data_IF_153625838203
#
_entry.id   IF_153625838203
#
_cell.length_a   1.000
_cell.length_b   1.000
_cell.length_c   1.000
_cell.angle_alpha   90.00
_cell.angle_beta   90.00
_cell.angle_gamma   90.00
#
_symmetry.space_group_name_H-M   'P 1'
#
loop_
_entity.id
_entity.type
_entity.pdbx_description
1 polymer ?
#
# COMPACT_ATOMS: atom_id res chain seq x y z
N UNK A 1 -12.50 -15.70 12.82
CA UNK A 1 -12.43 -14.91 12.18
C UNK A 1 -10.82 -14.51 11.62
N UNK A 2 -10.95 -14.10 10.20
CA UNK A 2 -9.41 -13.47 9.52
C UNK A 2 -8.98 -12.45 9.29
N UNK A 3 -7.90 -12.01 10.64
CA UNK A 3 -8.15 -10.71 10.39
C UNK A 3 -7.37 -10.51 9.60
N UNK A 4 -6.85 -9.32 9.09
CA UNK A 4 -5.81 -8.51 8.25
C UNK A 4 -5.54 -7.28 8.59
N UNK A 5 -4.59 -6.59 8.91
CA UNK A 5 -3.80 -5.48 8.95
C UNK A 5 -3.06 -4.70 8.01
N UNK A 6 -3.08 -3.16 7.92
CA UNK A 6 -2.55 -2.62 6.94
C UNK A 6 -1.44 -2.00 7.12
N UNK A 7 -0.04 -2.00 6.74
CA UNK A 7 1.05 -1.11 7.06
C UNK A 7 0.41 -0.54 5.63
N UNK A 8 0.79 1.28 6.15
CA UNK A 8 1.13 2.03 5.00
C UNK A 8 2.33 2.66 5.23
N UNK A 9 3.55 2.83 4.51
CA UNK A 9 4.78 3.11 4.53
C UNK A 9 5.00 4.69 3.58
N UNK A 10 5.18 5.78 4.36
CA UNK A 10 4.73 7.35 3.02
C UNK A 10 3.33 8.05 3.55
N UNK A 11 3.59 8.96 2.74
CA UNK A 11 2.07 9.62 2.99
C UNK A 11 1.36 9.12 1.50
N UNK A 12 1.97 8.75 0.60
CA UNK A 12 1.25 8.33 -0.45
C UNK A 12 0.70 7.46 -0.04
N UNK A 13 1.22 6.23 0.30
CA UNK A 13 0.79 4.90 1.14
C UNK A 13 -0.60 5.44 2.19
N UNK A 14 -0.21 6.38 2.79
CA UNK A 14 -1.36 6.78 4.15
C UNK A 14 -2.50 7.27 3.03
N UNK A 15 -2.37 8.10 2.16
CA UNK A 15 -3.28 8.09 1.46
C UNK A 15 -3.86 7.47 0.63
N UNK A 16 -3.65 6.38 0.12
CA UNK A 16 -4.43 5.43 -0.31
C UNK A 16 -4.91 4.42 0.97
N UNK A 17 -4.04 4.03 1.67
CA UNK A 17 -5.34 3.64 2.61
C UNK A 17 -6.33 4.63 3.60
N UNK A 18 -6.20 5.81 3.52
CA UNK A 18 -7.29 6.81 3.93
C UNK A 18 -8.48 5.89 2.73
N UNK A 19 -8.39 5.92 1.35
CA UNK A 19 -8.98 5.72 0.63
C UNK A 19 -9.41 4.71 0.55
N UNK A 20 -8.95 3.18 0.86
CA UNK A 20 -9.08 2.16 1.48
C UNK A 20 -10.12 2.35 2.29
N UNK A 21 -9.83 2.73 3.30
CA UNK A 21 -11.06 2.77 4.73
C UNK A 21 -12.12 3.11 4.33
N UNK A 22 -12.25 4.95 4.24
CA UNK A 22 -13.23 5.48 3.52
C UNK A 22 -14.47 4.47 2.48
N UNK A 23 -13.68 3.87 1.83
CA UNK A 23 -14.49 3.07 0.96
C UNK A 23 -15.18 1.86 1.84
N UNK A 24 -14.61 0.95 2.36
CA UNK A 24 -14.98 0.05 3.67
C UNK A 24 -15.68 0.86 4.38
N UNK A 25 -15.39 1.24 4.98
CA UNK A 25 -16.75 2.58 5.75
C UNK A 25 -17.78 2.73 5.13
N UNK A 26 -18.25 3.27 4.02
CA UNK A 26 -19.35 3.57 3.49
C UNK A 26 -20.33 2.19 3.28
N UNK A 27 -19.54 0.94 3.51
CA UNK A 27 -20.80 -0.30 3.65
C UNK A 27 -21.31 -0.25 4.52
N UNK A 28 -20.74 0.60 5.93
CA UNK A 28 -21.45 -0.01 6.91
C UNK A 28 -22.99 0.57 7.27
N UNK A 29 -23.77 -0.03 7.98
CA UNK A 29 -25.20 -0.01 8.08
C UNK A 29 -25.19 0.86 9.33
N UNK A 30 -25.20 2.31 9.59
CA UNK A 30 -25.28 2.78 11.27
C UNK A 30 -26.88 3.19 11.96
N UNK A 31 -27.80 2.89 10.47
CA UNK A 31 -29.25 2.68 11.17
C UNK A 31 -30.39 1.26 11.10
N UNK A 32 -29.16 0.28 11.62
CA UNK A 32 -29.43 -0.86 12.00
C UNK A 32 -28.63 -2.13 11.62
N UNK A 33 -29.09 -3.15 12.83
CA UNK A 33 -28.28 -4.89 12.41
C UNK A 33 -28.65 -5.44 11.42
N UNK A 34 -27.82 -5.59 10.26
CA UNK A 34 -27.52 -7.25 9.33
C UNK A 34 -27.81 -6.52 8.12
N UNK A 35 -27.21 -5.71 7.11
CA UNK A 35 -27.41 -5.46 5.93
C UNK A 35 -25.73 -4.96 5.14
N UNK A 36 -24.92 -4.73 5.82
CA UNK A 36 -23.46 -4.85 5.11
C UNK A 36 -23.04 -5.87 4.56
N UNK A 37 -23.04 -5.94 3.55
CA UNK A 37 -22.89 -7.21 2.47
C UNK A 37 -20.53 -7.57 3.38
N UNK A 38 -20.42 -6.99 3.78
CA UNK A 38 -18.99 -7.35 4.13
C UNK A 38 -18.74 -7.11 5.64
N UNK A 39 -17.68 -8.55 6.19
CA UNK A 39 -17.46 -8.55 7.41
C UNK A 39 -16.71 -7.64 7.97
N UNK A 40 -16.98 -6.60 8.88
CA UNK A 40 -16.50 -5.38 9.15
C UNK A 40 -14.68 -5.82 10.17
N UNK A 41 -15.14 -6.44 10.90
CA UNK A 41 -13.93 -7.47 11.98
C UNK A 41 -12.62 -8.02 11.09
N UNK A 42 -12.55 -7.94 9.80
CA UNK A 42 -11.35 -8.81 9.14
C UNK A 42 -10.55 -6.97 9.24
N UNK A 43 -10.94 -6.23 8.64
CA UNK A 43 -10.36 -4.88 8.71
C UNK A 43 -10.34 -3.97 9.84
N UNK A 44 -11.21 -4.20 10.66
CA UNK A 44 -11.78 -3.17 12.03
C UNK A 44 -11.57 -3.54 12.86
N UNK A 45 -11.29 -3.24 14.33
CA UNK A 45 -11.51 -3.61 15.30
C UNK A 45 -12.60 -2.91 16.30
N UNK A 46 -13.44 -3.42 16.57
CA UNK A 46 -14.22 -3.02 17.81
C UNK A 46 -13.89 -2.40 19.12
N UNK A 47 -13.82 -1.20 19.29
CA UNK A 47 -13.54 -0.64 20.56
C UNK A 47 -15.08 -0.05 21.37
N UNK A 48 -14.77 -0.81 22.75
CA UNK A 48 -16.16 -0.23 23.28
C UNK A 48 -15.46 0.78 24.33
N UNK A 49 -16.35 1.77 24.14
CA UNK A 49 -16.67 3.22 25.08
C UNK A 49 -17.59 3.23 26.31
N UNK A 50 -17.46 2.83 26.75
CA UNK A 50 -18.87 2.92 27.41
C UNK A 50 -19.94 1.94 27.10
N UNK A 51 -21.20 2.88 26.60
CA UNK A 51 -22.44 2.40 26.17
C UNK A 51 -22.30 2.24 24.12
N UNK A 52 -21.11 2.69 23.83
CA UNK A 52 -20.53 2.96 21.96
C UNK A 52 -20.32 2.02 21.99
N UNK A 53 -20.04 1.59 20.54
CA UNK A 53 -19.22 0.74 19.97
C UNK A 53 -18.39 1.61 19.02
N UNK A 54 -17.81 1.79 19.16
CA UNK A 54 -16.31 2.57 17.61
C UNK A 54 -15.67 1.38 16.96
N UNK A 55 -15.65 1.64 15.64
CA UNK A 55 -14.83 0.62 14.77
C UNK A 55 -13.47 1.51 14.66
N UNK A 56 -12.30 0.96 15.14
CA UNK A 56 -10.94 1.14 14.29
C UNK A 56 -10.17 0.67 13.21
N UNK A 57 -9.62 1.09 12.46
CA UNK A 57 -8.89 0.58 11.16
C UNK A 57 -7.54 -0.12 11.95
N UNK A 58 -7.47 -1.65 11.45
CA UNK A 58 -6.16 -2.18 11.85
C UNK A 58 -5.11 -1.48 10.86
N UNK A 59 -4.51 -0.55 11.21
CA UNK A 59 -3.58 0.15 10.31
C UNK A 59 -2.19 0.00 11.19
N UNK A 60 -0.96 0.12 10.56
CA UNK A 60 0.33 0.98 11.37
C UNK A 60 0.61 1.66 10.26
N UNK A 61 0.51 3.13 10.57
CA UNK A 61 1.12 4.03 9.32
C UNK A 61 2.75 5.14 10.04
N UNK A 62 3.23 4.81 8.93
CA UNK A 62 4.39 5.79 8.86
C UNK A 62 4.37 6.82 8.38
N UNK A 63 4.55 8.21 8.55
CA UNK A 63 5.00 9.16 7.11
C UNK A 63 6.06 10.08 7.85
N UNK A 64 5.66 11.51 7.32
CA UNK A 64 7.22 11.98 8.13
C UNK A 64 6.59 13.03 8.50
N UNK A 65 7.66 13.95 9.10
CA UNK A 65 6.62 15.15 10.08
C UNK A 65 6.35 15.99 9.60
N UNK A 66 4.97 16.49 9.37
CA UNK A 66 4.75 17.45 9.18
C UNK A 66 3.34 16.71 7.40
N UNK A 67 3.42 15.38 7.62
CA UNK A 67 2.37 14.94 6.30
C UNK A 67 1.42 13.92 6.63
N UNK A 68 1.58 13.82 8.18
CA UNK A 68 0.16 13.41 8.58
C UNK A 68 -1.26 14.34 8.66
N UNK A 69 -0.66 15.83 8.78
CA UNK A 69 -1.70 16.70 9.28
C UNK A 69 -2.36 16.92 10.67
N UNK A 70 -4.00 17.11 10.39
CA UNK A 70 -4.03 17.11 11.74
C UNK A 70 -5.45 15.82 12.13
N UNK A 71 -5.41 15.33 12.58
CA UNK A 71 -6.02 13.41 12.74
C UNK A 71 -7.49 13.79 13.40
N UNK A 72 -8.38 13.15 12.94
CA UNK A 72 -9.99 13.10 13.52
C UNK A 72 -9.82 12.66 15.22
N UNK A 73 -11.11 13.50 15.64
CA UNK A 73 -10.85 13.41 16.91
C UNK A 73 -9.44 13.79 17.95
N UNK A 74 -8.57 14.22 17.52
CA UNK A 74 -7.42 14.73 18.41
C UNK A 74 -7.94 15.95 19.03
N UNK A 75 -9.03 16.52 19.00
CA UNK A 75 -9.48 17.09 20.28
C UNK A 75 -9.94 16.48 21.07
N UNK A 76 -10.18 15.70 21.28
CA UNK A 76 -11.33 14.97 22.37
C UNK A 76 -10.01 14.49 23.45
N UNK A 77 -8.66 14.93 23.82
CA UNK A 77 -7.66 14.81 24.30
C UNK A 77 -6.75 15.83 25.04
N UNK A 78 -6.96 16.91 24.09
CA UNK A 78 -6.59 18.07 24.24
C UNK A 78 -7.14 19.59 25.25
N UNK A 79 -7.58 18.66 26.15
CA UNK A 79 -8.41 19.72 26.89
C UNK A 79 -8.72 19.40 28.48
N UNK A 80 -6.94 18.49 28.85
CA UNK A 80 -6.67 18.83 30.63
C UNK A 80 -5.61 18.37 30.27
N UNK A 81 -4.23 18.60 30.11
CA UNK A 81 -3.28 18.84 30.86
C UNK A 81 -1.65 19.71 30.35
N UNK A 82 -1.65 20.82 31.07
CA UNK A 82 -0.90 21.77 30.94
C UNK A 82 0.55 20.92 31.49
N UNK A 83 0.90 20.35 30.78
CA UNK A 83 2.56 19.30 31.02
C UNK A 83 3.60 21.33 31.32
N UNK A 84 3.80 21.23 32.59
CA UNK A 84 4.84 21.83 32.89
C UNK A 84 5.82 22.43 32.39
N UNK A 85 5.72 23.94 32.16
CA UNK A 85 6.57 24.86 31.34
C UNK A 85 7.39 25.53 33.05
N UNK A 86 8.24 24.70 33.57
CA UNK A 86 9.32 24.58 33.89
C UNK A 86 10.22 23.54 34.12
N UNK A 87 11.31 23.45 32.77
CA UNK A 87 12.34 22.93 32.57
C UNK A 87 13.46 24.30 32.49
N UNK A 88 14.16 24.98 33.98
CA UNK A 88 14.37 25.78 34.52
C UNK A 88 16.17 25.31 34.31
N UNK A 89 16.48 25.37 33.14
CA UNK A 89 18.10 25.45 32.31
C UNK A 89 18.37 26.36 32.95
N UNK A 90 19.74 26.42 33.84
CA UNK A 90 20.98 27.70 34.28
C UNK A 90 20.41 28.81 32.88
N UNK A 91 20.56 30.17 33.54
CA UNK A 91 20.61 31.62 32.75
C UNK A 91 22.32 31.28 32.08
N UNK A 92 22.03 31.75 31.03
CA UNK A 92 22.81 32.35 29.86
C UNK A 92 22.06 32.12 28.27
N UNK A 93 21.69 30.99 28.15
CA UNK A 93 21.20 31.06 26.68
C UNK A 93 19.76 30.83 26.54
N UNK A 94 19.35 32.14 25.15
CA UNK A 94 18.13 32.46 24.89
C UNK A 94 17.84 31.25 24.05
N UNK A 95 17.11 30.42 24.72
CA UNK A 95 16.26 29.14 23.46
C UNK A 95 15.06 29.86 23.36
N UNK A 96 14.67 30.39 21.73
CA UNK A 96 14.21 30.70 21.14
C UNK A 96 13.48 29.52 20.83
N UNK A 97 12.29 29.21 21.24
CA UNK A 97 11.02 27.89 20.95
C UNK A 97 10.09 28.56 19.43
N UNK A 98 11.25 28.44 18.22
CA UNK A 98 10.43 28.06 17.39
C UNK A 98 8.67 27.07 17.48
N UNK A 99 7.63 27.66 17.80
CA UNK A 99 6.95 26.27 17.41
C UNK A 99 6.02 27.01 15.95
N UNK A 100 5.97 25.70 15.54
CA UNK A 100 5.23 25.43 13.99
C UNK A 100 4.01 26.06 14.33
N UNK A 101 2.72 26.99 13.86
CA UNK A 101 1.29 26.97 13.51
C UNK A 101 0.66 26.00 14.09
N UNK A 102 -0.17 25.47 14.37
CA UNK A 102 -0.86 24.44 14.53
C UNK A 102 -1.87 24.20 13.19
N UNK A 103 -1.77 23.07 12.65
CA UNK A 103 -2.50 22.74 11.36
C UNK A 103 -4.03 23.09 11.32
N UNK A 104 -4.86 23.92 10.57
CA UNK A 104 -5.87 24.07 10.69
C UNK A 104 -6.76 23.01 10.97
N UNK A 105 -8.50 22.80 11.25
CA UNK A 105 -9.06 21.42 10.88
C UNK A 105 -9.40 21.73 9.62
N UNK A 106 -9.56 20.88 8.67
CA UNK A 106 -10.31 20.76 7.47
C UNK A 106 -11.63 20.90 7.52
N UNK A 107 -12.40 21.80 6.24
CA UNK A 107 -13.47 22.19 6.16
C UNK A 107 -14.29 20.35 5.99
N UNK A 108 -13.77 19.80 5.64
CA UNK A 108 -14.71 18.51 6.02
C UNK A 108 -14.64 17.74 7.00
N UNK A 109 -13.56 17.77 8.09
CA UNK A 109 -13.60 17.46 9.42
C UNK A 109 -14.41 17.93 10.68
N UNK A 110 -14.84 19.25 9.87
CA UNK A 110 -15.66 20.27 10.84
C UNK A 110 -16.95 19.85 10.72
N UNK A 111 -17.33 19.89 8.94
CA UNK A 111 -18.36 19.26 8.69
C UNK A 111 -19.17 17.75 9.03
N UNK A 112 -18.13 17.05 9.29
CA UNK A 112 -18.12 15.90 9.74
C UNK A 112 -18.48 15.37 10.65
N UNK A 113 -18.21 15.76 11.83
CA UNK A 113 -18.56 16.39 13.05
C UNK A 113 -19.92 16.77 13.55
N UNK A 114 -20.39 17.64 12.54
CA UNK A 114 -21.74 18.28 12.37
C UNK A 114 -23.18 17.54 12.01
N UNK A 115 -22.36 16.23 11.89
CA UNK A 115 -23.09 15.45 10.47
C UNK A 115 -23.71 15.58 9.69
N UNK A 116 -22.87 16.68 8.66
CA UNK A 116 -23.17 17.19 7.17
C UNK A 116 -22.02 17.11 6.48
N UNK A 117 -21.44 15.92 6.30
CA UNK A 117 -20.39 16.01 5.83
C UNK A 117 -20.29 17.02 3.98
N UNK A 118 -19.15 17.84 3.81
CA UNK A 118 -18.98 18.64 2.60
C UNK A 118 -17.75 18.49 2.29
N UNK A 119 -17.17 17.79 1.27
CA UNK A 119 -15.75 17.42 0.75
C UNK A 119 -15.42 18.50 -0.06
N UNK A 120 -14.66 19.03 0.02
CA UNK A 120 -13.51 19.65 -0.73
C UNK A 120 -11.99 19.27 -1.51
N UNK A 121 -12.53 19.22 -2.63
CA UNK A 121 -10.62 18.83 -2.76
C UNK A 121 -9.69 20.06 -2.74
N UNK A 122 -9.38 20.55 -1.97
CA UNK A 122 -8.59 21.60 -1.56
C UNK A 122 -8.35 21.01 0.16
N UNK A 123 -9.19 19.92 0.73
CA UNK A 123 -8.87 19.47 1.43
C UNK A 123 -8.17 18.22 1.72
N UNK A 124 -7.73 17.85 0.40
CA UNK A 124 -7.11 16.50 0.42
C UNK A 124 -5.20 17.15 0.32
N UNK A 125 -4.89 17.82 1.06
CA UNK A 125 -3.18 17.93 1.30
C UNK A 125 -2.84 17.04 1.88
N UNK A 126 -3.76 16.54 2.91
CA UNK A 126 -3.33 15.93 4.07
C UNK A 126 -4.13 14.59 4.04
N UNK A 127 -3.50 13.53 4.10
CA UNK A 127 -4.46 11.82 3.90
C UNK A 127 -5.70 12.41 4.89
N UNK A 128 -5.08 12.55 6.61
CA UNK A 128 -5.68 12.52 7.82
C UNK A 128 -7.49 13.65 6.98
N UNK A 129 -6.86 14.97 6.51
CA UNK A 129 -8.22 15.65 6.23
C UNK A 129 -9.24 15.59 5.73
N UNK A 130 -9.20 14.06 5.11
CA UNK A 130 -10.66 13.73 4.68
C UNK A 130 -10.88 11.85 4.88
N UNK A 131 -10.21 11.42 6.42
CA UNK A 131 -10.60 10.40 6.78
C UNK A 131 -12.00 10.27 6.77
N UNK A 132 -13.12 9.25 6.87
CA UNK A 132 -13.72 9.30 7.63
C UNK A 132 -14.07 8.77 9.36
N UNK A 133 -12.67 7.79 9.02
CA UNK A 133 -12.45 7.18 10.37
C UNK A 133 -11.05 7.72 11.42
N UNK A 134 -11.84 7.70 12.74
CA UNK A 134 -10.23 7.58 13.58
C UNK A 134 -9.22 6.51 13.76
N UNK A 135 -8.30 6.72 13.09
CA UNK A 135 -7.00 6.11 13.04
C UNK A 135 -6.74 5.98 14.72
N UNK A 136 -6.05 4.85 15.38
CA UNK A 136 -5.35 4.68 16.32
C UNK A 136 -4.10 5.57 16.84
N UNK A 137 -3.78 6.80 17.21
CA UNK A 137 -2.77 7.37 17.35
C UNK A 137 -1.48 6.92 17.87
N UNK A 138 -1.75 5.98 18.95
CA UNK A 138 -0.71 4.84 19.44
C UNK A 138 -0.20 4.33 17.90
N UNK A 139 -0.67 3.87 16.81
CA UNK A 139 -0.52 3.31 15.71
C UNK A 139 0.28 4.17 14.23
N UNK A 140 0.08 5.35 14.53
CA UNK A 140 0.60 6.29 13.79
C UNK A 140 2.23 7.12 14.28
N UNK A 141 3.05 6.60 12.83
CA UNK A 141 4.51 6.74 13.48
C UNK A 141 5.01 7.87 12.82
N UNK A 142 5.66 9.05 13.36
CA UNK A 142 6.52 9.77 12.41
C UNK A 142 7.48 9.95 12.56
N UNK A 143 8.89 9.96 11.48
CA UNK A 143 9.97 10.20 11.60
C UNK A 143 10.12 11.68 11.83
N UNK A 144 10.56 12.49 12.97
CA UNK A 144 10.66 13.19 13.35
C UNK A 144 11.83 14.11 13.01
N UNK A 145 12.96 13.68 12.89
CA UNK A 145 13.81 14.02 12.13
C UNK A 145 13.82 14.69 10.38
N UNK A 146 12.42 13.88 9.93
CA UNK A 146 12.13 14.14 8.46
C UNK A 146 10.98 14.90 8.47
N UNK A 147 11.53 16.07 7.49
CA UNK A 147 9.66 16.67 7.17
C UNK A 147 9.67 16.56 5.51
N UNK A 148 7.88 16.44 5.10
CA UNK A 148 7.60 16.10 4.37
C UNK A 148 7.49 17.52 3.60
N UNK A 149 7.68 17.81 2.56
CA UNK A 149 7.52 18.87 1.96
C UNK A 149 6.54 18.22 0.29
N UNK A 150 5.43 18.53 0.24
CA UNK A 150 4.41 18.05 -0.74
C UNK A 150 4.72 16.56 -0.98
N UNK A 151 5.85 15.42 -0.50
CA UNK A 151 5.65 14.36 -0.85
C UNK A 151 6.94 13.87 -1.07
N UNK A 152 7.80 14.54 -0.67
CA UNK A 152 9.40 14.65 -1.05
C UNK A 152 9.63 15.39 0.19
N UNK A 153 10.72 14.16 1.35
CA UNK A 153 11.31 14.29 2.32
C UNK A 153 12.66 15.02 2.30
N UNK A 154 12.95 15.75 3.16
CA UNK A 154 14.33 16.12 3.54
C UNK A 154 14.92 16.60 5.17
N UNK A 155 15.93 16.42 5.36
CA UNK A 155 16.01 16.67 6.90
C UNK A 155 16.06 17.39 7.67
N UNK A 156 15.31 17.59 8.45
CA UNK A 156 15.11 18.90 9.06
C UNK A 156 16.17 19.68 9.63
N UNK A 157 17.37 19.79 9.95
CA UNK A 157 18.32 19.65 10.36
C UNK A 157 18.96 20.78 9.12
N UNK A 158 18.85 20.10 7.84
CA UNK A 158 19.63 20.45 6.45
C UNK A 158 18.49 19.63 5.23
N UNK A 159 18.15 20.76 4.80
CA UNK A 159 17.35 20.53 3.64
C UNK A 159 18.29 19.89 2.43
N UNK A 160 19.34 20.17 2.17
CA UNK A 160 20.06 19.64 1.29
C UNK A 160 20.31 17.87 0.80
N UNK A 161 19.95 17.11 2.56
CA UNK A 161 19.75 16.03 2.63
C UNK A 161 18.21 15.00 2.38
N UNK A 162 17.81 15.15 1.22
CA UNK A 162 17.18 14.21 0.87
C UNK A 162 16.51 12.70 1.26
N UNK A 163 15.54 12.27 1.46
CA UNK A 163 14.90 11.19 1.62
C UNK A 163 14.61 10.35 0.07
N UNK A 164 15.70 10.44 -0.04
CA UNK A 164 15.71 9.69 -1.90
C UNK A 164 16.65 8.23 -1.69
N UNK A 165 17.33 8.32 -0.87
CA UNK A 165 18.23 7.21 -1.20
C UNK A 165 17.97 6.03 -0.47
N UNK A 166 18.13 4.77 -1.03
CA UNK A 166 17.53 3.52 -0.19
C UNK A 166 18.55 3.39 1.03
N UNK A 167 19.49 3.99 1.07
CA UNK A 167 20.85 3.59 2.55
C UNK A 167 20.00 4.28 3.67
N UNK A 168 19.45 5.88 3.13
CA UNK A 168 19.09 6.80 4.50
C UNK A 168 17.70 5.85 4.90
N UNK A 169 17.10 5.18 4.21
CA UNK A 169 15.71 4.51 5.04
C UNK A 169 16.13 3.15 5.44
N UNK A 170 17.53 2.85 5.34
CA UNK A 170 18.22 1.29 5.97
C UNK A 170 18.54 1.67 7.24
N UNK A 171 19.40 2.86 7.40
CA UNK A 171 19.92 3.69 8.66
C UNK A 171 18.95 4.04 9.64
N UNK A 172 17.69 4.45 9.04
CA UNK A 172 16.15 5.08 10.17
C UNK A 172 15.43 3.55 10.75
N UNK A 173 15.96 2.60 9.92
CA UNK A 173 15.36 1.76 10.12
C UNK A 173 15.94 0.49 11.49
N UNK A 174 17.74 0.53 11.75
CA UNK A 174 18.13 0.33 12.49
C UNK A 174 18.15 0.91 13.58
N UNK A 175 17.17 2.23 14.13
CA UNK A 175 17.27 3.59 14.89
C UNK A 175 16.34 3.18 15.15
N UNK A 176 15.13 2.65 14.43
CA UNK A 176 13.48 3.01 14.96
C UNK A 176 12.90 1.38 14.98
N UNK A 177 13.13 0.63 14.06
CA UNK A 177 12.50 -0.90 13.84
C UNK A 177 12.49 -1.57 15.00
N UNK A 178 13.40 -1.47 15.74
CA UNK A 178 13.48 -2.94 16.67
C UNK A 178 12.37 -2.68 17.47
N UNK A 179 12.24 -1.04 18.18
CA UNK A 179 10.84 -0.91 19.17
C UNK A 179 10.05 -0.77 18.35
N UNK A 180 9.85 -0.51 16.88
CA UNK A 180 8.42 -0.64 16.06
C UNK A 180 7.88 -2.04 16.18
N UNK A 181 9.12 -3.49 15.86
CA UNK A 181 8.52 -4.55 16.39
C UNK A 181 8.53 -5.30 17.69
N UNK A 182 8.99 -4.78 18.27
CA UNK A 182 8.95 -5.61 19.74
C UNK A 182 7.58 -5.24 20.47
N UNK A 183 7.25 -3.36 19.70
CA UNK A 183 5.57 -2.89 20.60
C UNK A 183 4.81 -2.79 19.36
N UNK A 184 5.04 -1.82 18.72
CA UNK A 184 3.74 -1.92 17.88
C UNK A 184 3.48 -2.81 16.71
N UNK A 185 4.21 -3.76 16.21
CA UNK A 185 3.48 -4.62 15.87
C UNK A 185 3.39 -5.69 16.41
N UNK A 186 4.27 -6.31 17.47
CA UNK A 186 3.53 -7.44 18.46
C UNK A 186 2.13 -7.25 19.18
N UNK A 187 2.27 -6.03 19.49
CA UNK A 187 1.37 -5.67 20.39
C UNK A 187 0.04 -5.94 19.21
N UNK A 188 -0.26 -5.31 17.84
CA UNK A 188 -0.93 -5.70 16.66
C UNK A 188 -1.35 -7.52 16.46
N UNK A 189 -0.45 -7.96 16.95
CA UNK A 189 -0.68 -9.37 16.57
C UNK A 189 -0.97 -10.08 18.07
N UNK A 190 -0.43 -9.74 18.88
CA UNK A 190 -1.87 -10.03 20.06
C UNK A 190 -2.69 -9.57 20.14
N UNK A 191 -3.39 -8.55 19.46
CA UNK A 191 -4.46 -7.96 19.48
C UNK A 191 -5.79 -8.88 17.86
N UNK A 192 -5.17 -9.94 17.54
CA UNK A 192 -5.49 -10.37 16.34
C UNK A 192 -5.67 -12.25 17.07
N UNK A 193 -6.81 -12.53 17.47
CA UNK A 193 -7.49 -13.87 17.14
C UNK A 193 -6.31 -14.89 16.06
N UNK A 194 -7.12 -14.33 15.08
CA UNK A 194 -6.48 -15.07 13.97
C UNK A 194 -6.28 -14.34 13.08
N UNK A 195 -4.91 -14.16 12.81
CA UNK A 195 -3.67 -13.21 11.36
C UNK A 195 -4.35 -14.00 10.23
N UNK A 196 -4.90 -13.32 9.13
CA UNK A 196 -4.71 -14.37 8.00
C UNK A 196 -3.25 -13.55 7.01
N UNK A 197 -3.10 -12.47 6.82
CA UNK A 197 -2.24 -11.77 6.48
C UNK A 197 -1.71 -10.35 6.48
N UNK A 198 -0.78 -9.78 5.89
CA UNK A 198 -0.76 -8.52 5.67
C UNK A 198 -0.58 -7.91 4.57
N UNK A 199 -1.53 -6.78 4.44
CA UNK A 199 -1.15 -5.64 3.46
C UNK A 199 0.18 -4.55 3.68
N UNK A 200 1.06 -4.54 3.15
CA UNK A 200 1.65 -3.78 2.75
C UNK A 200 1.62 -3.14 1.86
N UNK A 201 1.90 -1.45 1.75
CA UNK A 201 1.85 -0.58 0.84
C UNK A 201 2.98 0.51 0.93
N UNK A 202 4.00 0.58 0.04
CA UNK A 202 5.08 0.76 -0.14
C UNK A 202 5.60 1.52 -1.47
N UNK A 203 6.28 3.12 -0.69
CA UNK A 203 6.26 3.64 -1.67
C UNK A 203 8.10 3.76 -1.99
N UNK A 204 8.13 2.46 -3.47
CA UNK A 204 9.71 2.55 -3.84
C UNK A 204 10.82 3.24 -4.39
N UNK A 205 9.86 4.73 -4.68
CA UNK A 205 11.01 5.83 -5.40
C UNK A 205 11.24 6.36 -4.59
N UNK A 206 11.46 6.42 -3.12
CA UNK A 206 12.19 7.43 -1.62
C UNK A 206 13.13 6.39 -1.17
N UNK A 207 13.40 6.97 0.10
CA UNK A 207 14.11 6.21 0.78
C UNK A 207 13.22 5.62 2.14
N UNK A 208 11.75 5.41 1.86
CA UNK A 208 10.82 4.58 2.19
C UNK A 208 11.21 3.19 1.68
N UNK A 209 12.12 3.22 0.32
CA UNK A 209 12.30 1.86 -0.25
C UNK A 209 13.15 0.99 1.03
N UNK A 210 14.31 1.31 1.03
CA UNK A 210 15.20 1.29 2.21
C UNK A 210 14.43 1.04 3.74
N UNK A 211 13.71 1.54 4.10
CA UNK A 211 12.66 1.31 5.09
C UNK A 211 11.99 0.18 5.21
N UNK A 212 10.74 -0.05 4.51
CA UNK A 212 10.24 -0.39 3.45
C UNK A 212 11.06 -2.11 3.45
N UNK A 213 11.80 -2.40 2.96
CA UNK A 213 12.36 -3.78 2.60
C UNK A 213 13.34 -4.14 4.37
N UNK A 214 13.69 -3.42 4.89
CA UNK A 214 14.31 -3.72 5.98
C UNK A 214 13.58 -4.25 6.77
N UNK A 215 11.99 -3.60 7.14
CA UNK A 215 11.02 -3.93 8.02
C UNK A 215 10.64 -5.04 7.58
N UNK A 216 10.36 -5.48 5.91
CA UNK A 216 9.70 -6.51 5.52
C UNK A 216 10.49 -8.08 5.65
N UNK A 217 11.56 -7.78 6.41
CA UNK A 217 12.74 -8.77 6.48
C UNK A 217 12.70 -9.09 7.78
N UNK A 218 12.35 -7.89 8.88
CA UNK A 218 11.95 -8.42 10.69
C UNK A 218 10.86 -8.72 10.55
N UNK A 219 9.50 -8.44 9.84
CA UNK A 219 8.18 -8.68 9.84
C UNK A 219 8.29 -10.79 9.26
N UNK A 220 8.90 -10.76 7.92
CA UNK A 220 9.23 -12.07 7.49
C UNK A 220 9.82 -13.22 8.55
N UNK A 221 11.09 -12.69 9.49
CA UNK A 221 11.49 -13.47 10.64
C UNK A 221 10.35 -13.87 11.46
N UNK A 222 9.50 -12.61 11.69
CA UNK A 222 8.56 -12.45 12.97
C UNK A 222 7.50 -13.80 12.39
N UNK A 223 7.10 -13.51 10.96
CA UNK A 223 5.77 -14.44 10.57
C UNK A 223 6.38 -15.20 9.22
N UNK A 224 7.42 -16.35 9.24
CA UNK A 224 7.71 -17.20 7.80
C UNK A 224 6.63 -17.33 7.65
N UNK A 225 5.48 -18.07 7.73
CA UNK A 225 4.61 -18.39 7.24
C UNK A 225 3.33 -17.83 6.59
N UNK A 226 2.84 -16.44 7.07
CA UNK A 226 1.75 -15.34 6.80
C UNK A 226 1.95 -15.03 5.39
N UNK A 227 1.13 -14.73 4.89
CA UNK A 227 0.92 -14.31 3.09
C UNK A 227 0.81 -12.71 3.42
N UNK A 228 1.78 -12.39 3.11
CA UNK A 228 1.98 -10.64 2.85
C UNK A 228 1.40 -10.51 1.33
N UNK A 229 0.67 -9.20 1.07
CA UNK A 229 0.52 -8.97 -0.03
C UNK A 229 1.16 -7.72 -0.36
N UNK A 230 2.26 -7.35 -1.09
CA UNK A 230 2.81 -6.18 -1.05
C UNK A 230 2.40 -5.48 -2.04
N UNK A 231 1.91 -4.09 -2.10
CA UNK A 231 1.49 -2.50 -3.08
C UNK A 231 2.25 -2.27 -3.25
N UNK A 232 3.28 -2.20 -4.28
CA UNK A 232 4.72 -1.38 -4.84
C UNK A 232 4.13 -0.04 -5.39
N UNK A 233 4.16 1.42 -5.07
CA UNK A 233 3.93 2.66 -5.33
C UNK A 233 5.00 2.91 -6.03
N UNK A 234 4.88 3.16 -7.40
CA UNK A 234 5.85 3.48 -8.84
C UNK A 234 5.35 5.03 -8.69
N UNK A 235 6.29 6.06 -9.08
CA UNK A 235 6.78 7.28 -9.97
C UNK A 235 6.56 6.72 -11.24
N UNK A 236 6.35 7.58 -12.26
CA UNK A 236 6.33 7.16 -13.60
C UNK A 236 7.88 7.56 -14.51
N UNK A 237 7.99 8.23 -13.90
CA UNK A 237 9.65 9.17 -13.85
C UNK A 237 10.71 8.99 -12.91
N UNK A 238 11.31 8.63 -12.80
CA UNK A 238 12.49 8.70 -11.55
C UNK A 238 13.92 8.54 -12.37
N UNK A 239 14.87 9.63 -11.93
CA UNK A 239 16.22 9.54 -12.03
C UNK A 239 17.12 8.29 -11.68
N UNK A 240 18.16 8.00 -12.80
CA UNK A 240 18.90 7.24 -12.29
C UNK A 240 19.18 6.49 -10.86
N UNK A 241 19.40 7.56 -10.17
CA UNK A 241 19.38 7.70 -8.70
C UNK A 241 19.23 6.49 -7.77
N UNK A 242 17.55 7.39 -8.30
CA UNK A 242 16.06 7.08 -7.55
C UNK A 242 15.85 5.48 -8.41
N UNK A 243 16.41 5.26 -9.73
CA UNK A 243 15.90 3.70 -10.40
C UNK A 243 16.72 2.86 -9.31
N UNK A 244 17.75 2.95 -8.97
CA UNK A 244 18.84 1.88 -7.95
C UNK A 244 18.07 2.01 -7.10
N UNK A 245 17.37 2.92 -6.34
CA UNK A 245 16.76 2.81 -4.73
C UNK A 245 15.69 1.82 -5.01
N UNK A 246 14.97 1.76 -6.03
CA UNK A 246 13.65 1.47 -6.71
C UNK A 246 13.77 -0.32 -6.85
N UNK A 247 15.20 -0.65 -7.53
CA UNK A 247 15.60 -2.07 -7.77
C UNK A 247 15.46 -2.83 -6.40
N UNK A 248 16.52 -2.21 -5.54
CA UNK A 248 16.50 -2.41 -4.09
C UNK A 248 15.13 -2.96 -3.61
N UNK A 249 14.14 -1.54 -3.38
CA UNK A 249 12.97 -1.51 -2.92
C UNK A 249 12.17 -2.90 -2.92
N UNK A 250 11.78 -2.85 -4.63
CA UNK A 250 11.26 -3.45 -5.68
C UNK A 250 12.26 -5.37 -4.71
N UNK A 251 13.08 -5.46 -5.03
CA UNK A 251 13.58 -6.49 -4.88
C UNK A 251 13.26 -7.23 -3.44
N UNK A 252 13.59 -6.26 -2.58
CA UNK A 252 13.23 -6.51 -1.14
C UNK A 252 11.82 -6.77 -0.66
N UNK A 253 11.05 -6.54 -1.13
CA UNK A 253 9.40 -6.19 -1.77
C UNK A 253 8.97 -7.99 -2.51
N UNK A 254 10.05 -8.17 -3.50
CA UNK A 254 9.63 -9.67 -4.34
C UNK A 254 10.94 -10.81 -3.48
N UNK A 255 11.29 -10.59 -2.55
CA UNK A 255 12.32 -11.81 -1.34
C UNK A 255 11.60 -11.61 -0.29
N UNK A 256 10.92 -10.61 0.38
CA UNK A 256 9.41 -10.72 1.27
C UNK A 256 8.04 -10.72 1.18
N UNK A 257 7.03 -10.46 0.29
CA UNK A 257 5.96 -10.90 -0.16
C UNK A 257 5.77 -11.95 -1.37
N UNK A 258 4.01 -12.48 -0.59
CA UNK A 258 3.86 -13.04 -1.06
C UNK A 258 3.39 -13.58 -2.33
N UNK A 259 2.75 -11.98 -2.70
CA UNK A 259 2.53 -11.55 -4.20
C UNK A 259 2.55 -9.90 -3.92
N UNK A 260 3.21 -9.28 -4.84
CA UNK A 260 3.31 -8.05 -4.99
C UNK A 260 3.01 -7.26 -6.32
N UNK A 261 2.02 -6.32 -6.47
CA UNK A 261 1.21 -6.19 -6.96
C UNK A 261 1.94 -4.47 -7.18
N UNK A 262 2.62 -4.05 -8.55
CA UNK A 262 3.15 -2.98 -8.71
C UNK A 262 1.92 -2.07 -9.36
N UNK A 263 2.24 -1.15 -8.64
CA UNK A 263 0.26 0.27 -8.90
C UNK A 263 1.90 1.59 -9.31
N UNK A 264 1.26 2.39 -10.35
CA UNK A 264 1.81 2.95 -11.09
C UNK A 264 0.95 4.49 -10.77
N UNK A 265 1.49 5.65 -10.19
CA UNK A 265 1.25 6.93 -10.09
C UNK A 265 0.21 7.45 -11.20
N UNK A 266 -1.04 7.71 -11.39
CA UNK A 266 -2.29 7.95 -12.31
C UNK A 266 -2.20 9.50 -12.83
N UNK A 267 -2.25 10.21 -11.42
CA UNK A 267 -1.93 11.72 -11.19
C UNK A 267 -0.69 12.32 -10.51
N UNK A 268 -0.22 14.13 -10.76
CA UNK A 268 0.38 14.56 -10.03
C UNK A 268 -0.37 14.43 -8.58
N UNK A 269 -1.54 14.83 -8.52
CA UNK A 269 -2.13 14.43 -7.07
C UNK A 269 -2.43 13.22 -6.49
N UNK A 270 -1.10 13.23 -5.15
CA UNK A 270 -1.51 12.12 -4.61
C UNK A 270 -3.19 11.90 -4.24
N UNK A 271 -3.81 12.44 -3.76
CA UNK A 271 -5.19 12.56 -3.40
C UNK A 271 -6.11 11.29 -4.58
N UNK A 272 -5.70 12.10 -6.06
CA UNK A 272 -6.56 11.59 -7.29
C UNK A 272 -5.54 10.13 -7.68
N UNK A 273 -4.37 10.17 -7.68
CA UNK A 273 -3.42 8.91 -7.96
C UNK A 273 -3.96 7.69 -6.79
N UNK A 274 -3.72 7.53 -5.47
CA UNK A 274 -3.86 6.79 -4.27
C UNK A 274 -5.65 6.23 -4.55
N UNK A 275 -6.57 7.04 -5.17
CA UNK A 275 -7.74 6.90 -5.26
C UNK A 275 -8.42 5.74 -6.66
N UNK A 276 -7.61 5.73 -7.46
CA UNK A 276 -7.13 5.00 -8.83
C UNK A 276 -6.53 3.45 -8.07
N UNK A 277 -5.32 3.81 -7.61
CA UNK A 277 -4.75 2.99 -6.84
C UNK A 277 -5.22 1.86 -5.61
N UNK A 278 -6.28 2.47 -4.77
CA UNK A 278 -7.03 1.62 -3.93
C UNK A 278 -8.18 1.17 -4.84
N UNK A 279 -8.92 1.45 -5.34
CA UNK A 279 -10.18 0.36 -6.50
C UNK A 279 -9.04 -0.71 -7.17
N UNK A 280 -7.76 -0.83 -7.12
CA UNK A 280 -7.13 -2.29 -7.10
C UNK A 280 -7.00 -3.47 -5.52
N UNK A 281 -6.59 -2.19 -4.64
CA UNK A 281 -6.57 -2.66 -3.32
C UNK A 281 -7.77 -2.89 -2.44
N UNK A 282 -8.48 -2.35 -2.79
CA UNK A 282 -9.93 -2.48 -2.28
C UNK A 282 -10.60 -3.63 -3.09
N UNK A 283 -10.28 -3.79 -4.02
CA UNK A 283 -10.75 -4.73 -5.04
C UNK A 283 -10.15 -6.58 -4.74
N UNK A 284 -9.27 -6.42 -4.45
CA UNK A 284 -8.27 -7.53 -3.86
C UNK A 284 -9.08 -7.72 -2.73
N UNK A 285 -8.49 -6.68 -1.51
CA UNK A 285 -9.50 -7.05 -0.11
C UNK A 285 -10.60 -7.25 0.17
N UNK A 286 -11.80 -6.81 -0.95
CA UNK A 286 -13.21 -6.73 -1.11
C UNK A 286 -13.52 -8.91 -0.95
N UNK A 287 -12.15 -9.39 -1.73
CA UNK A 287 -12.42 -11.22 -1.55
C UNK A 287 -12.24 -11.44 -0.25
N UNK A 288 -11.63 -10.94 0.59
CA UNK A 288 -11.07 -11.11 2.15
C UNK A 288 -12.01 -11.01 3.10
N UNK A 289 -13.26 -9.73 2.97
CA UNK A 289 -13.98 -9.65 3.96
C UNK A 289 -15.35 -10.04 3.00
N UNK A 290 -15.39 -10.95 2.55
CA UNK A 290 -17.00 -10.79 1.71
C UNK A 290 -17.32 -11.39 2.71
N UNK A 291 -18.93 -11.76 3.07
CA UNK A 291 -19.51 -12.82 3.49
C UNK A 291 -19.36 -14.26 3.70
N UNK A 292 -19.60 -15.37 4.16
CA UNK A 292 -18.81 -16.80 4.48
C UNK A 292 -18.59 -17.47 3.49
N UNK A 293 -19.95 -17.94 2.75
CA UNK A 293 -19.76 -18.62 1.20
C UNK A 293 -19.29 -18.15 0.63
N UNK A 294 -18.63 -16.63 -0.35
CA UNK A 294 -17.85 -16.41 -0.87
C UNK A 294 -16.77 -15.97 -0.49
N UNK A 295 -16.33 -16.20 0.94
CA UNK A 295 -14.75 -15.74 1.33
C UNK A 295 -13.56 -16.58 0.20
N UNK A 296 -12.95 -15.87 0.44
CA UNK A 296 -11.81 -16.58 0.26
C UNK A 296 -10.53 -15.46 1.07
N UNK A 297 -9.39 -16.44 1.32
CA UNK A 297 -7.92 -16.35 2.49
C UNK A 297 -7.26 -15.97 1.30
N UNK A 298 -6.08 -14.58 2.06
CA UNK A 298 -4.85 -14.30 1.33
C UNK A 298 -4.77 -15.53 0.75
N UNK A 299 -4.45 -16.33 1.43
CA UNK A 299 -3.49 -17.24 1.25
C UNK A 299 -3.79 -18.39 0.00
N UNK A 300 -5.23 -18.37 -0.10
CA UNK A 300 -6.00 -19.08 -1.32
C UNK A 300 -6.19 -18.41 -2.24
N UNK A 301 -6.21 -17.21 -2.09
CA UNK A 301 -6.02 -16.01 -3.59
C UNK A 301 -4.44 -16.25 -4.25
N UNK A 302 -3.57 -15.82 -3.17
CA UNK A 302 -1.90 -16.04 -3.63
C UNK A 302 -2.14 -17.30 -4.32
N UNK A 303 -2.02 -18.56 -3.72
CA UNK A 303 -2.29 -19.81 -4.53
C UNK A 303 -2.76 -19.94 -5.87
N UNK A 304 -4.08 -19.42 -6.12
CA UNK A 304 -4.57 -19.53 -6.76
C UNK A 304 -4.11 -18.74 -8.28
N UNK A 305 -3.27 -17.33 -7.65
CA UNK A 305 -2.80 -16.95 -9.06
C UNK A 305 -1.34 -16.97 -9.17
N UNK A 306 -0.84 -18.02 -8.40
CA UNK A 306 0.64 -18.22 -8.27
C UNK A 306 0.68 -19.33 -9.12
N UNK A 307 -0.13 -20.11 -9.15
CA UNK A 307 -0.35 -21.82 -9.52
C UNK A 307 1.14 -22.55 -8.59
N UNK A 308 0.95 -22.25 -7.26
CA UNK A 308 2.19 -22.82 -6.84
C UNK A 308 3.86 -22.61 -7.46
N UNK A 309 3.83 -21.55 -8.33
CA UNK A 309 5.66 -21.03 -8.65
C UNK A 309 5.68 -20.30 -8.03
N UNK A 310 7.37 -19.83 -8.01
CA UNK A 310 8.03 -18.58 -7.34
C UNK A 310 7.59 -17.67 -7.95
N UNK A 311 6.76 -17.27 -9.60
CA UNK A 311 6.06 -16.13 -9.79
C UNK A 311 5.41 -15.60 -9.41
N UNK A 312 5.59 -14.70 -8.23
CA UNK A 312 4.91 -13.71 -7.18
C UNK A 312 4.73 -12.21 -7.63
N UNK A 313 5.17 -11.58 -8.68
CA UNK A 313 4.99 -10.74 -9.27
C UNK A 313 3.76 -10.29 -10.50
N UNK A 314 3.61 -9.61 -10.15
CA UNK A 314 1.66 -9.33 -11.24
C UNK A 314 2.24 -8.30 -12.34
N UNK A 315 1.98 -8.66 -13.56
CA UNK A 315 2.71 -7.76 -14.93
C UNK A 315 1.85 -6.91 -15.23
N UNK A 316 0.65 -7.31 -15.40
CA UNK A 316 -0.13 -6.48 -15.82
C UNK A 316 -1.71 -6.47 -14.31
N UNK A 317 -1.88 -4.94 -14.69
CA UNK A 317 -3.22 -4.78 -13.67
C UNK A 317 -3.80 -3.97 -14.36
N UNK A 318 -5.17 -4.46 -15.07
CA UNK A 318 -6.14 -3.50 -15.41
C UNK A 318 -7.39 -2.84 -14.58
N UNK A 319 -7.91 -1.51 -14.43
CA UNK A 319 -9.33 -1.35 -14.03
C UNK A 319 -10.23 -1.03 -15.11
N UNK A 320 -10.90 -1.63 -15.61
CA UNK A 320 -12.11 -2.18 -16.93
C UNK A 320 -10.95 -2.29 -17.95
N UNK A 321 -10.98 -1.72 -19.28
CA UNK A 321 -10.53 -1.81 -20.16
C UNK A 321 -8.90 -1.06 -20.42
N UNK A 322 -8.74 -0.28 -19.12
CA UNK A 322 -7.18 0.56 -18.79
C UNK A 322 -6.43 0.08 -18.29
N UNK A 323 -5.73 -0.26 -18.87
CA UNK A 323 -4.31 -0.51 -18.13
C UNK A 323 -3.71 0.15 -17.14
N UNK A 324 -3.17 -0.01 -16.17
CA UNK A 324 -2.47 0.19 -14.58
C UNK A 324 -1.10 0.22 -14.70
N UNK A 325 -0.64 -1.07 -15.19
CA UNK A 325 0.73 -1.07 -14.90
C UNK A 325 1.53 -0.29 -15.95
N UNK A 326 2.60 -0.17 -15.53
CA UNK A 326 3.93 0.64 -16.29
C UNK A 326 4.98 -0.98 -16.34
N UNK A 327 5.92 -0.44 -17.12
CA UNK A 327 7.55 -1.12 -16.99
C UNK A 327 7.52 -0.19 -15.24
N UNK A 328 8.45 -1.70 -14.90
CA UNK A 328 9.24 -1.23 -13.57
C UNK A 328 10.05 -0.58 -13.12
N UNK A 329 10.98 -0.92 -14.41
CA UNK A 329 12.00 -0.64 -14.56
C UNK A 329 12.55 0.35 -16.16
N UNK A 330 12.62 1.69 -16.11
CA UNK A 330 12.59 2.12 -17.53
C UNK A 330 14.27 1.33 -18.22
N UNK A 331 13.51 1.03 -19.71
CA UNK A 331 14.65 0.24 -20.19
C UNK A 331 14.19 0.12 -21.97
N UNK A 332 14.60 -1.01 -22.34
CA UNK A 332 14.23 -1.38 -23.95
C UNK A 332 12.83 -2.19 -23.23
N UNK A 333 11.74 -1.93 -24.70
CA UNK A 333 10.62 -2.45 -24.20
C UNK A 333 10.65 -3.33 -25.42
N UNK A 334 10.93 -4.96 -25.59
CA UNK A 334 10.14 -5.55 -26.18
C UNK A 334 9.15 -6.27 -26.36
N UNK A 335 8.46 -5.65 -27.58
CA UNK A 335 7.10 -5.79 -27.62
C UNK A 335 7.29 -7.76 -28.67
N UNK A 336 7.47 -8.66 -27.89
CA UNK A 336 7.38 -10.00 -27.71
C UNK A 336 5.72 -10.30 -27.40
N UNK A 337 5.30 -10.98 -28.23
CA UNK A 337 3.72 -11.94 -27.34
C UNK A 337 3.93 -12.46 -26.22
N UNK A 338 3.15 -11.64 -25.48
CA UNK A 338 2.93 -11.83 -23.97
C UNK A 338 2.19 -12.69 -23.45
N UNK A 339 3.43 -14.04 -22.74
CA UNK A 339 2.21 -15.59 -22.16
C UNK A 339 1.93 -15.06 -21.52
N UNK A 340 0.33 -15.14 -20.89
CA UNK A 340 -0.09 -14.90 -19.48
C UNK A 340 -0.29 -16.98 -18.69
N UNK A 341 0.43 -16.67 -17.59
CA UNK A 341 0.63 -17.85 -16.75
C UNK A 341 -0.88 -17.91 -16.04
N UNK A 342 -1.44 -17.23 -15.32
CA UNK A 342 -2.52 -17.16 -14.61
C UNK A 342 -3.18 -15.44 -15.06
N UNK A 343 -4.49 -15.88 -14.87
CA UNK A 343 -5.28 -14.69 -14.83
C UNK A 343 -6.37 -14.18 -13.43
N UNK A 344 -6.58 -13.37 -13.11
CA UNK A 344 -7.28 -13.75 -11.89
C UNK A 344 -8.13 -12.59 -12.59
N UNK A 345 -9.39 -12.49 -12.27
CA UNK A 345 -10.48 -11.52 -12.69
C UNK A 345 -11.46 -11.03 -11.33
N UNK A 346 -11.61 -9.71 -11.44
CA UNK A 346 -12.47 -9.63 -9.66
C UNK A 346 -13.45 -8.64 -10.32
N UNK A 347 -14.74 -8.90 -10.27
CA UNK A 347 -16.32 -8.00 -10.70
C UNK A 347 -16.52 -7.81 -9.79
N UNK A 348 -16.52 -6.41 -9.48
CA UNK A 348 -17.02 -5.66 -8.32
C UNK A 348 -18.58 -5.17 -8.99
N UNK A 349 -19.67 -5.71 -8.56
CA UNK A 349 -21.24 -5.23 -8.82
C UNK A 349 -22.00 -5.60 -8.53
N UNK A 350 -23.30 -5.34 -9.07
CA UNK A 350 -24.48 -5.89 -8.80
C UNK A 350 -24.98 -6.97 -9.96
N UNK A 351 -24.56 -6.80 -11.49
CA UNK A 351 -25.08 -6.72 -12.33
C UNK A 351 -24.37 -8.07 -12.79
N UNK A 352 -24.81 -8.57 -13.96
CA UNK A 352 -23.93 -10.16 -14.44
C UNK A 352 -23.11 -10.11 -15.05
N UNK A 353 -22.29 -10.72 -14.51
CA UNK A 353 -20.60 -10.43 -15.12
C UNK A 353 -20.59 -10.94 -16.85
N UNK A 354 -19.69 -10.01 -16.95
CA UNK A 354 -19.30 -10.23 -18.64
C UNK A 354 -18.84 -11.26 -18.57
N UNK A 355 -18.68 -12.50 -18.88
CA UNK A 355 -18.12 -13.68 -19.13
C UNK A 355 -17.12 -13.44 -20.21
N UNK A 356 -17.24 -12.43 -21.26
CA UNK A 356 -15.91 -12.13 -21.91
C UNK A 356 -14.91 -11.38 -22.35
N UNK A 357 -15.28 -10.24 -20.65
CA UNK A 357 -14.30 -9.59 -20.13
C UNK A 357 -12.73 -11.02 -19.72
N UNK A 358 -12.90 -11.60 -18.97
CA UNK A 358 -12.07 -12.80 -18.26
C UNK A 358 -11.07 -13.33 -20.00
N UNK A 359 -11.51 -13.11 -21.07
CA UNK A 359 -10.99 -13.96 -22.40
C UNK A 359 -10.31 -15.10 -21.83
N UNK A 360 -11.45 -15.75 -21.10
CA UNK A 360 -10.58 -17.17 -20.71
C UNK A 360 -10.27 -18.08 -21.17
N UNK A 361 -11.56 -18.28 -22.43
CA UNK A 361 -11.25 -19.06 -23.93
C UNK A 361 -9.97 -18.81 -24.89
N UNK A 362 -10.00 -17.13 -24.77
CA UNK A 362 -8.36 -17.10 -25.62
C UNK A 362 -7.50 -17.40 -24.95
N UNK A 363 -7.07 -17.16 -23.74
CA UNK A 363 -6.22 -18.09 -23.23
C UNK A 363 -5.56 -19.07 -23.07
N UNK A 364 -7.33 -19.97 -22.65
CA UNK A 364 -7.01 -21.97 -23.00
C UNK A 364 -6.22 -21.98 -24.12
N UNK A 365 -6.73 -21.58 -25.42
CA UNK A 365 -6.20 -21.36 -26.62
C UNK A 365 -4.44 -21.31 -26.68
N UNK A 366 -4.10 -20.75 -26.14
CA UNK A 366 -3.13 -20.05 -26.21
C UNK A 366 -1.67 -20.73 -24.84
N UNK A 367 -2.25 -21.74 -24.41
CA UNK A 367 -1.78 -23.28 -23.44
C UNK A 367 -2.38 -22.71 -21.98
N UNK A 368 -2.96 -21.40 -21.80
CA UNK A 368 -2.70 -20.97 -20.14
C UNK A 368 -3.36 -22.00 -19.53
N UNK A 369 -2.78 -22.41 -18.29
CA UNK A 369 -3.78 -23.50 -17.46
C UNK A 369 -4.85 -22.74 -16.89
N UNK A 370 -5.85 -24.36 -16.94
CA UNK A 370 -7.52 -23.65 -16.23
C UNK A 370 -7.16 -23.38 -15.06
N UNK A 371 -6.65 -23.60 -14.22
CA UNK A 371 -6.00 -23.42 -12.86
C UNK A 371 -5.81 -22.25 -12.21
N UNK A 372 -5.37 -21.41 -13.72
CA UNK A 372 -4.59 -20.13 -13.19
C UNK A 372 -5.28 -19.00 -13.70
N UNK A 373 -7.06 -19.47 -14.55
CA UNK A 373 -8.34 -18.95 -15.29
C UNK A 373 -9.63 -18.54 -13.73
N UNK A 374 -8.87 -17.68 -12.47
CA UNK A 374 -10.17 -17.48 -11.57
C UNK A 374 -10.56 -16.23 -11.95
N UNK A 375 -11.92 -16.23 -11.52
CA UNK A 375 -13.15 -15.09 -11.70
C UNK A 375 -13.71 -15.31 -10.35
N UNK A 376 -13.69 -13.69 -9.43
CA UNK A 376 -14.46 -13.49 -8.70
C UNK A 376 -15.78 -12.70 -8.67
N UNK A 377 -16.75 -12.86 -8.07
CA UNK A 377 -17.53 -12.13 -8.14
C UNK A 377 -17.60 -11.45 -6.60
N UNK A 378 -17.72 -9.80 -6.35
CA UNK A 378 -18.26 -9.21 -4.88
C UNK A 378 -18.68 -7.79 -4.99
N UNK A 379 -19.20 -7.53 -3.93
CA UNK A 379 -20.13 -5.95 -3.35
C UNK A 379 -19.17 -5.02 -4.62
N UNK A 380 -20.40 -3.84 -5.33
CA UNK A 380 -19.98 -2.60 -5.58
C UNK A 380 -18.93 -2.01 -4.94
N UNK A 381 -17.87 -1.31 -5.39
CA UNK A 381 -17.15 -0.41 -4.97
C UNK A 381 -18.03 0.55 -4.37
N UNK A 382 -17.83 0.92 -2.25
CA UNK A 382 -18.38 1.90 -1.80
C UNK A 382 -18.08 3.28 -2.03
N UNK A 383 -19.10 3.98 -2.26
CA UNK A 383 -18.90 5.51 -2.91
C UNK A 383 -19.12 6.85 -1.89
N UNK A 384 -17.75 6.53 -1.04
CA UNK A 384 -17.88 8.07 -0.32
C UNK A 384 -17.75 9.42 -0.75
N UNK A 385 -18.23 10.09 0.02
CA UNK A 385 -18.14 11.63 -0.93
C UNK A 385 -16.60 12.10 -1.22
N UNK A 386 -15.70 11.43 -0.42
CA UNK A 386 -13.76 11.54 -1.11
C UNK A 386 -13.65 11.01 -2.02
N UNK A 387 -14.57 9.87 -2.58
CA UNK A 387 -13.97 9.43 -3.97
C UNK A 387 -14.02 10.48 -5.15
N UNK A 388 -12.72 10.37 -5.65
CA UNK A 388 -12.96 11.97 -6.97
C UNK A 388 -14.09 11.21 -7.73
N UNK A 389 -14.50 11.87 -8.68
CA UNK A 389 -16.03 11.22 -9.21
C UNK A 389 -15.40 10.46 -10.51
N UNK A 390 -14.19 10.05 -11.02
CA UNK A 390 -13.60 9.09 -11.94
C UNK A 390 -13.67 7.62 -11.39
N UNK A 391 -14.11 7.37 -10.13
CA UNK A 391 -14.08 6.14 -9.46
C UNK A 391 -15.66 5.96 -9.47
N UNK A 392 -15.94 4.75 -10.02
CA UNK A 392 -17.35 4.35 -10.15
C UNK A 392 -17.89 3.28 -9.72
N UNK A 393 -18.89 2.75 -8.91
CA UNK A 393 -19.18 1.68 -8.74
C UNK A 393 -19.08 0.14 -8.78
N UNK A 394 -18.91 -0.09 -9.88
CA UNK A 394 -19.31 -1.60 -10.83
C UNK A 394 -18.00 -1.27 -11.43
N UNK A 395 -17.02 -1.88 -10.97
CA UNK A 395 -15.70 -1.94 -11.55
C UNK A 395 -15.17 -3.47 -11.65
N UNK A 396 -14.45 -3.83 -12.82
CA UNK A 396 -13.59 -5.32 -13.34
C UNK A 396 -12.03 -4.69 -13.19
N UNK A 397 -11.69 -5.27 -12.24
CA UNK A 397 -9.91 -5.63 -12.06
C UNK A 397 -9.40 -6.86 -12.92
N UNK A 398 -8.89 -6.49 -13.06
CA UNK A 398 -8.16 -7.83 -14.39
C UNK A 398 -6.09 -8.22 -13.41
N UNK A 399 -5.95 -9.29 -13.49
CA UNK A 399 -4.68 -9.35 -12.49
C UNK A 399 -3.56 -10.60 -13.60
N UNK A 400 -2.72 -9.72 -13.90
CA UNK A 400 -1.89 -11.08 -14.94
C UNK A 400 -0.56 -11.48 -14.52
N UNK A 401 -0.16 -13.12 -13.87
CA UNK A 401 1.24 -13.21 -13.99
C UNK A 401 1.38 -13.40 -15.49
N UNK A 402 2.16 -13.14 -15.95
CA UNK A 402 2.72 -13.20 -16.78
C UNK A 402 4.36 -12.42 -17.53
N UNK A 403 4.70 -12.44 -18.87
CA UNK A 403 6.37 -12.68 -19.40
C UNK A 403 6.82 -11.05 -18.80
N UNK A 404 5.56 -10.20 -18.61
CA UNK A 404 6.17 -8.63 -18.87
C UNK A 404 7.62 -8.64 -17.72
N UNK A 405 7.05 -9.09 -16.52
CA UNK A 405 8.38 -8.32 -15.66
C UNK A 405 9.62 -9.17 -15.98
N UNK A 406 9.81 -10.31 -16.55
CA UNK A 406 11.15 -10.82 -17.04
C UNK A 406 11.89 -9.33 -17.71
N UNK A 407 11.16 -8.73 -18.72
CA UNK A 407 11.91 -7.61 -18.94
C UNK A 407 12.71 -6.46 -18.65
N UNK A 408 11.43 -6.39 -17.29
CA UNK A 408 11.80 -5.36 -16.57
C UNK A 408 12.82 -6.21 -15.55
N UNK A 409 13.43 -6.99 -15.19
CA UNK A 409 14.21 -7.90 -14.31
C UNK A 409 15.63 -7.61 -15.06
N UNK A 410 15.38 -7.66 -16.41
CA UNK A 410 17.02 -7.89 -17.27
C UNK A 410 17.42 -6.54 -17.27
N UNK A 411 16.37 -5.57 -17.58
CA UNK A 411 16.59 -4.01 -17.92
C UNK A 411 17.44 -3.55 -16.51
N UNK A 412 16.64 -3.58 -15.30
CA UNK A 412 17.28 -4.00 -13.89
C UNK A 412 18.58 -4.31 -13.08
N UNK A 413 18.76 -6.01 -14.33
CA UNK A 413 20.12 -6.43 -14.47
C UNK A 413 21.56 -5.44 -15.20
N UNK A 414 20.86 -5.13 -16.13
CA UNK A 414 21.69 -3.92 -16.87
C UNK A 414 22.10 -2.57 -16.27
N UNK A 415 21.21 -2.07 -15.30
CA UNK A 415 21.43 -0.79 -14.67
C UNK A 415 22.46 -1.52 -13.26
N UNK A 416 22.19 -2.81 -12.87
CA UNK A 416 22.62 -3.04 -11.37
C UNK A 416 24.62 -2.85 -12.09
N UNK A 417 24.40 -3.69 -13.31
CA UNK A 417 25.83 -4.19 -13.92
C UNK A 417 26.48 -3.12 -14.23
N UNK A 418 26.11 -1.55 -14.19
CA UNK A 418 26.96 -0.29 -14.92
C UNK A 418 27.43 0.37 -13.97
N UNK A 419 25.77 0.56 -12.83
CA UNK A 419 26.12 1.73 -11.97
C UNK A 419 26.23 1.32 -10.65
N UNK A 420 26.33 0.06 -10.05
CA UNK A 420 26.00 -0.59 -8.33
C UNK A 420 27.14 -1.07 -8.33
N UNK A 421 27.72 -0.96 -7.15
CA UNK A 421 29.26 -1.21 -6.51
C UNK A 421 29.63 -2.14 -6.58
N UNK A 422 31.10 -2.68 -7.06
CA UNK A 422 31.33 -4.21 -7.12
C UNK A 422 30.84 -5.27 -6.29
N UNK A 423 31.29 -4.96 -5.04
CA UNK A 423 31.40 -5.27 -3.67
C UNK A 423 29.58 -6.06 -3.73
N UNK A 424 28.29 -5.16 -4.30
CA UNK A 424 27.32 -5.94 -4.26
C UNK A 424 26.65 -6.22 -5.57
N UNK A 425 27.23 -5.85 -6.79
CA UNK A 425 26.56 -6.32 -8.08
C UNK A 425 26.53 -7.45 -8.43
N UNK A 426 27.40 -8.63 -8.10
CA UNK A 426 27.61 -9.74 -8.71
C UNK A 426 25.99 -10.71 -8.01
N UNK A 427 26.18 -10.64 -7.00
CA UNK A 427 24.56 -11.27 -6.52
C UNK A 427 23.48 -10.42 -6.41
N UNK A 428 23.50 -9.37 -7.05
CA UNK A 428 22.03 -8.80 -7.05
C UNK A 428 22.06 -8.72 -8.82
N UNK A 429 22.89 -8.95 -9.69
CA UNK A 429 22.67 -9.57 -11.02
C UNK A 429 22.56 -11.45 -11.45
N UNK A 430 23.21 -11.96 -10.38
CA UNK A 430 22.63 -13.34 -10.21
C UNK A 430 21.27 -13.40 -9.88
N UNK A 431 20.96 -12.81 -9.00
CA UNK A 431 19.22 -12.62 -8.62
C UNK A 431 18.40 -12.39 -9.34
N UNK A 432 18.42 -11.01 -10.02
CA UNK A 432 17.89 -10.62 -11.17
C UNK A 432 17.79 -11.76 -12.29
N UNK A 433 18.74 -12.56 -12.57
CA UNK A 433 18.72 -12.98 -13.76
C UNK A 433 18.08 -14.49 -12.98
N UNK A 434 18.03 -14.92 -12.08
CA UNK A 434 17.38 -16.21 -11.26
C UNK A 434 15.82 -15.92 -11.03
N UNK A 435 15.39 -14.67 -11.06
CA UNK A 435 13.91 -14.57 -10.97
C UNK A 435 13.64 -14.15 -12.22
N UNK A 436 14.27 -13.37 -13.67
CA UNK A 436 13.87 -13.24 -15.00
C UNK A 436 14.03 -14.74 -15.49
N UNK A 437 14.51 -15.84 -15.07
CA UNK A 437 14.38 -17.04 -15.66
C UNK A 437 12.73 -17.55 -15.41
N UNK A 438 12.56 -17.36 -14.12
CA UNK A 438 10.91 -17.88 -13.82
C UNK A 438 9.93 -17.53 -14.32
N UNK A 439 9.90 -16.14 -15.09
CA UNK A 439 9.61 -15.61 -16.53
C UNK A 439 9.33 -15.60 -17.40
N UNK A 440 10.32 -16.49 -17.73
CA UNK A 440 10.47 -17.37 -19.37
C UNK A 440 9.56 -18.18 -19.76
N UNK A 441 8.73 -17.95 -20.80
CA UNK A 441 8.23 -18.93 -21.81
C UNK A 441 8.78 -18.96 -23.06
N UNK A 442 7.90 -20.49 -23.77
CA UNK A 442 8.77 -21.04 -24.89
C UNK A 442 10.24 -21.02 -24.62
N UNK A 443 10.89 -22.07 -26.01
CA UNK A 443 11.89 -21.36 -26.54
C UNK A 443 12.43 -19.68 -27.07
N UNK A 444 13.34 -19.24 -26.49
CA UNK A 444 13.93 -17.91 -26.95
C UNK A 444 14.98 -19.00 -27.99
N UNK A 445 14.04 -18.65 -29.12
CA UNK A 445 15.74 -18.77 -30.08
C UNK A 445 16.94 -17.60 -29.84
N UNK A 446 17.89 -18.03 -30.01
CA UNK A 446 19.24 -16.77 -29.31
C UNK A 446 19.36 -16.23 -30.54
N UNK A 447 18.71 -14.91 -31.00
CA UNK A 447 19.52 -14.45 -32.05
C UNK A 447 20.54 -13.23 -31.60
#
# INVERSE_FOLDING_TARGET
MQEIFTIGLSNHANHLVTHFFNEQESHFDYTGIGKSDLEPDVFFREVKNGNYVSLTPRALLWDLHGGIGRLPGSQRVSAESPVDANLSLDSDFKVEKIVQPPIPESNYQKTLDENKPVFSVDDTKFWSSYSTMIFDETKIKCLEKWENDQGNGHLRSDDSVKFDDFSVGTDIWKDEGQSFIDNSFRRELEQSDLLDGINLILDVDSAWAGFGAQMLEDIRDELPKKTILGYGLFQKDVNLKRTISRIHGFLGMVDNCSLVVPLFQASDSLYESSAVESVVVSSINGLFNSKAQDRVSMTQFVDSIRLNTNRNIVGDVFWDDKLLSSPICPGKIKNRNQYVYSRSVIYRGNGPTNTSYSNFDYLKSQGTSSRGMNQYKISPLGQPQTFPQIVHNDVYIKLDINTKPRQDLLNMKDIVKRYVSYDEREELVDHLLSLAEEYEYGFIDED
#
